data_IF_608231524455
#
_entry.id   IF_608231524455
#
_cell.length_a   1.000
_cell.length_b   1.000
_cell.length_c   1.000
_cell.angle_alpha   90.00
_cell.angle_beta   90.00
_cell.angle_gamma   90.00
#
_symmetry.space_group_name_H-M   'P 1'
#
loop_
_entity.id
_entity.type
_entity.pdbx_description
1 polymer ?
#
# COMPACT_ATOMS: atom_id res chain seq x y z
N UNK A 1 -26.12 -15.28 -9.18
CA UNK A 1 -26.03 -13.88 -9.64
C UNK A 1 -24.93 -13.31 -9.13
N UNK A 2 -24.12 -13.72 -7.96
CA UNK A 2 -23.10 -13.04 -7.40
C UNK A 2 -21.36 -12.98 -8.36
N UNK A 3 -21.63 -14.11 -9.10
CA UNK A 3 -20.68 -14.18 -9.84
C UNK A 3 -20.87 -13.99 -11.30
N UNK A 4 -22.21 -13.32 -11.98
CA UNK A 4 -22.46 -12.82 -13.00
C UNK A 4 -22.04 -10.81 -12.90
N UNK A 5 -22.40 -10.60 -11.90
CA UNK A 5 -21.96 -9.37 -11.13
C UNK A 5 -20.79 -9.35 -11.18
N UNK A 6 -19.55 -10.38 -10.56
CA UNK A 6 -18.29 -9.94 -10.40
C UNK A 6 -17.64 -9.67 -12.04
N UNK A 7 -18.49 -10.59 -12.79
CA UNK A 7 -17.61 -10.65 -14.15
C UNK A 7 -18.14 -9.43 -15.18
N UNK A 8 -19.04 -8.93 -14.92
CA UNK A 8 -19.76 -7.68 -16.02
C UNK A 8 -18.66 -6.41 -14.82
N UNK A 9 -18.78 -6.50 -13.73
CA UNK A 9 -17.38 -5.91 -13.24
C UNK A 9 -15.85 -5.73 -13.91
N UNK A 10 -15.41 -6.80 -13.92
CA UNK A 10 -14.50 -7.29 -15.14
C UNK A 10 -14.54 -6.88 -16.16
N UNK A 11 -15.07 -6.98 -16.93
CA UNK A 11 -15.32 -6.38 -18.61
C UNK A 11 -15.10 -5.21 -18.71
N UNK A 12 -15.49 -4.20 -17.12
CA UNK A 12 -16.12 -2.61 -18.15
C UNK A 12 -14.55 -2.28 -17.50
N UNK A 13 -14.02 -2.35 -16.24
CA UNK A 13 -12.17 -2.28 -16.08
C UNK A 13 -11.09 -2.29 -17.30
N UNK A 14 -11.15 -3.07 -17.99
CA UNK A 14 -10.19 -3.84 -19.12
C UNK A 14 -10.63 -2.90 -20.53
N UNK A 15 -11.46 -2.27 -20.69
CA UNK A 15 -11.40 -1.39 -21.92
C UNK A 15 -10.57 0.31 -21.00
N UNK A 16 -10.17 0.72 -20.35
CA UNK A 16 -9.71 1.74 -19.72
C UNK A 16 -8.52 2.07 -20.01
N UNK A 17 -7.43 0.64 -19.88
CA UNK A 17 -6.04 1.24 -19.94
C UNK A 17 -5.12 0.71 -21.24
N UNK A 18 -5.86 1.09 -22.03
CA UNK A 18 -5.06 1.50 -23.42
C UNK A 18 -4.45 2.79 -24.02
N UNK A 19 -4.00 3.76 -23.00
CA UNK A 19 -3.73 4.88 -23.92
C UNK A 19 -2.37 5.37 -23.65
N UNK A 20 -1.38 5.40 -24.66
CA UNK A 20 -0.01 5.80 -25.01
C UNK A 20 0.48 7.37 -24.89
N UNK A 21 0.52 7.82 -24.34
CA UNK A 21 0.79 9.52 -24.04
C UNK A 21 1.93 9.50 -23.42
N UNK A 22 2.91 10.94 -23.38
CA UNK A 22 3.74 11.46 -23.03
C UNK A 22 3.18 11.40 -21.18
N UNK A 23 4.17 10.37 -20.11
CA UNK A 23 3.67 10.02 -19.15
C UNK A 23 4.45 11.62 -18.20
N UNK A 24 3.10 12.34 -18.20
CA UNK A 24 3.11 13.22 -16.83
C UNK A 24 3.89 12.08 -15.48
N UNK A 25 3.92 12.73 -14.68
CA UNK A 25 4.77 12.03 -13.56
C UNK A 25 3.57 11.43 -12.92
N UNK A 26 3.16 9.89 -12.63
CA UNK A 26 2.60 9.74 -12.00
C UNK A 26 2.65 10.40 -10.54
N UNK A 27 1.19 10.50 -9.71
CA UNK A 27 0.92 11.77 -8.91
C UNK A 27 0.99 10.57 -7.87
N UNK A 28 1.82 11.25 -6.41
CA UNK A 28 2.13 10.78 -5.21
C UNK A 28 0.89 10.41 -4.39
N UNK A 29 0.79 9.01 -4.20
CA UNK A 29 -0.04 9.01 -2.89
C UNK A 29 0.69 9.09 -1.84
N UNK A 30 0.30 10.23 -0.84
CA UNK A 30 0.99 10.80 0.37
C UNK A 30 -0.22 9.47 1.64
N UNK A 31 0.56 9.15 1.84
CA UNK A 31 0.10 7.92 3.37
C UNK A 31 0.12 9.12 4.81
N UNK A 32 -0.79 9.41 5.31
CA UNK A 32 -1.19 10.01 6.77
C UNK A 32 -1.85 8.73 7.75
N UNK A 33 -1.08 9.17 8.49
CA UNK A 33 -1.09 8.26 9.93
C UNK A 33 -2.61 8.44 10.64
N UNK A 34 -2.73 9.65 10.54
CA UNK A 34 -3.72 10.81 11.66
C UNK A 34 -4.14 11.75 10.90
N UNK A 35 -5.37 12.35 11.26
CA UNK A 35 -6.38 13.51 10.87
C UNK A 35 -5.21 14.72 11.09
N UNK A 36 -4.51 15.03 11.83
CA UNK A 36 -3.31 15.71 11.95
C UNK A 36 -2.87 15.94 10.53
N UNK A 37 -1.90 14.99 10.53
CA UNK A 37 -0.86 15.30 9.54
C UNK A 37 -1.83 14.72 7.92
N UNK A 38 -2.94 14.82 8.09
CA UNK A 38 -4.01 15.24 6.96
C UNK A 38 -4.20 16.71 7.00
N UNK A 39 -4.72 17.00 7.62
CA UNK A 39 -4.25 18.67 7.60
C UNK A 39 -3.11 19.69 7.49
N UNK A 40 -1.53 18.89 8.05
CA UNK A 40 -0.37 19.50 7.40
C UNK A 40 0.16 19.19 5.78
N UNK A 41 -0.63 17.57 5.50
CA UNK A 41 -0.56 17.97 4.16
C UNK A 41 -1.38 18.26 3.00
N UNK A 42 -2.65 18.75 3.79
CA UNK A 42 -3.25 19.95 3.20
C UNK A 42 -2.59 21.14 2.96
N UNK A 43 -2.27 21.63 4.21
CA UNK A 43 -1.21 23.28 3.86
C UNK A 43 -0.25 22.96 3.43
N UNK A 44 0.69 21.63 2.57
CA UNK A 44 1.71 21.63 1.59
C UNK A 44 1.33 21.48 0.24
N UNK A 45 -0.17 20.67 -0.01
CA UNK A 45 -0.15 20.21 -1.51
C UNK A 45 -1.14 21.09 -2.06
N UNK A 46 -2.16 21.81 -1.26
CA UNK A 46 -3.17 22.66 -1.69
C UNK A 46 -2.59 23.66 -2.10
N UNK A 47 -3.44 24.78 -3.08
CA UNK A 47 -3.31 25.94 -3.52
C UNK A 47 -4.49 26.86 -3.28
N UNK A 48 -4.54 28.07 -3.69
CA UNK A 48 -6.06 29.19 -3.55
C UNK A 48 -6.34 28.15 -4.59
N UNK A 49 -7.70 28.60 -4.90
CA UNK A 49 -8.58 28.02 -6.14
C UNK A 49 -8.45 27.00 -5.98
N UNK A 50 -7.94 25.20 -5.87
CA UNK A 50 -8.13 24.46 -6.46
C UNK A 50 -9.17 23.65 -6.04
N UNK A 51 -9.83 23.10 -7.13
CA UNK A 51 -10.87 22.01 -6.85
C UNK A 51 -10.60 20.69 -6.24
N UNK A 52 -11.28 20.00 -4.99
CA UNK A 52 -10.66 19.33 -4.02
C UNK A 52 -12.08 18.24 -4.19
N UNK A 53 -11.82 16.88 -4.09
CA UNK A 53 -12.46 15.84 -3.66
C UNK A 53 -12.17 15.35 -2.30
N UNK A 54 -12.79 15.56 -0.96
CA UNK A 54 -12.60 14.82 0.39
C UNK A 54 -13.75 13.27 0.40
N UNK A 55 -13.54 12.15 -0.20
CA UNK A 55 -13.85 11.08 -0.44
C UNK A 55 -13.78 10.52 1.80
N UNK A 56 -15.12 10.20 2.35
CA UNK A 56 -15.12 10.83 3.43
C UNK A 56 -15.63 11.56 4.45
N UNK A 57 -15.67 12.41 4.20
CA UNK A 57 -16.01 13.68 4.98
C UNK A 57 -16.58 13.84 5.69
N UNK A 58 -16.17 13.94 7.26
CA UNK A 58 -16.77 14.23 8.46
C UNK A 58 -17.69 15.31 8.30
N UNK A 59 -17.49 16.48 7.94
CA UNK A 59 -17.84 18.02 8.19
C UNK A 59 -16.76 18.60 9.20
N UNK A 60 -15.61 17.59 9.04
CA UNK A 60 -14.83 18.02 10.69
C UNK A 60 -14.00 19.35 10.54
N UNK A 61 -12.57 19.10 11.74
CA UNK A 61 -11.91 20.09 11.19
C UNK A 61 -10.47 19.89 9.84
N UNK A 62 -10.69 18.44 9.39
CA UNK A 62 -10.15 18.28 8.39
C UNK A 62 -10.69 19.52 7.11
N UNK A 63 -11.92 19.13 7.01
CA UNK A 63 -13.06 19.57 5.98
C UNK A 63 -12.79 21.59 6.43
N UNK A 64 -13.03 21.83 7.36
CA UNK A 64 -12.77 23.20 7.75
C UNK A 64 -11.51 23.68 7.02
N UNK A 65 -10.43 23.39 7.34
CA UNK A 65 -9.12 23.57 7.17
C UNK A 65 -8.98 23.30 5.49
N UNK A 66 -9.10 22.39 4.85
CA UNK A 66 -9.77 22.05 3.60
C UNK A 66 -9.92 23.44 3.08
N UNK A 67 -11.49 23.97 3.18
CA UNK A 67 -12.15 25.06 2.48
C UNK A 67 -11.30 26.32 3.40
N UNK A 68 -10.74 27.07 4.59
CA UNK A 68 -9.67 27.68 4.52
C UNK A 68 -8.42 27.85 3.16
N UNK A 69 -7.74 26.47 3.25
CA UNK A 69 -6.66 26.82 2.51
C UNK A 69 -7.45 26.83 1.02
N UNK A 70 -7.93 26.24 0.35
CA UNK A 70 -8.12 26.69 -1.18
C UNK A 70 -8.84 28.21 -1.50
N UNK A 71 -9.53 28.67 -0.05
CA UNK A 71 -9.93 30.19 -0.28
C UNK A 71 -11.39 30.37 -1.56
N UNK A 72 -11.90 31.15 -1.02
CA UNK A 72 -13.56 31.46 -1.79
C UNK A 72 -13.91 31.36 -3.47
N UNK A 73 -12.40 31.67 -3.99
CA UNK A 73 -12.22 30.46 -5.29
C UNK A 73 -12.41 29.28 -5.49
N UNK A 74 -12.07 28.39 -4.28
CA UNK A 74 -11.59 27.47 -4.92
C UNK A 74 -13.17 26.29 -4.48
N UNK A 75 -13.09 25.51 -4.69
CA UNK A 75 -14.34 24.23 -4.73
C UNK A 75 -14.12 23.18 -4.40
N UNK A 76 -14.38 22.61 -3.02
CA UNK A 76 -14.33 21.51 -1.93
C UNK A 76 -15.94 20.48 -2.53
N UNK A 77 -15.51 19.40 -2.96
CA UNK A 77 -16.29 18.21 -3.13
C UNK A 77 -16.08 17.67 -2.30
N UNK A 78 -17.25 17.65 -1.34
CA UNK A 78 -17.34 16.52 0.33
C UNK A 78 -18.34 15.27 -0.12
N UNK A 79 -17.70 14.09 0.49
CA UNK A 79 -18.46 13.07 0.34
C UNK A 79 -18.33 12.30 1.77
N UNK A 80 -20.10 11.78 2.27
CA UNK A 80 -19.79 10.95 3.35
C UNK A 80 -21.05 9.77 2.95
N UNK A 81 -20.74 8.59 3.38
CA UNK A 81 -21.84 7.82 3.22
C UNK A 81 -22.80 8.10 4.27
N UNK A 82 -24.28 7.70 3.97
CA UNK A 82 -25.41 7.55 4.72
C UNK A 82 -25.30 6.66 5.79
N UNK A 83 -25.44 6.69 6.97
CA UNK A 83 -25.57 5.42 8.09
C UNK A 83 -26.45 5.46 9.15
N UNK A 84 -26.80 3.89 8.56
CA UNK A 84 -27.92 3.83 9.01
C UNK A 84 -27.90 3.90 10.89
N UNK A 85 -26.92 3.43 11.36
CA UNK A 85 -26.61 3.86 13.16
C UNK A 85 -25.74 4.95 13.14
N UNK A 86 -25.66 5.60 14.43
CA UNK A 86 -23.95 6.38 14.81
C UNK A 86 -23.30 4.89 15.42
N UNK A 87 -22.71 4.25 14.44
CA UNK A 87 -21.71 3.10 15.63
C UNK A 87 -20.81 3.56 16.63
N UNK A 88 -20.18 4.51 16.44
CA UNK A 88 -19.79 5.31 17.66
C UNK A 88 -20.15 6.22 18.05
N UNK A 89 -20.28 6.39 19.39
CA UNK A 89 -20.81 7.88 19.83
C UNK A 89 -19.84 9.00 19.62
N UNK A 90 -19.23 9.24 18.78
CA UNK A 90 -17.96 9.96 17.96
C UNK A 90 -18.95 10.88 17.30
N UNK A 91 -19.89 10.49 16.58
CA UNK A 91 -20.67 11.29 14.94
C UNK A 91 -21.60 12.13 15.74
N UNK A 92 -21.98 11.96 17.13
CA UNK A 92 -23.14 12.97 17.70
C UNK A 92 -22.54 14.37 18.08
N UNK A 93 -22.02 14.88 17.78
CA UNK A 93 -20.50 16.06 18.02
C UNK A 93 -20.47 16.69 16.60
N UNK A 94 -20.64 16.47 15.04
CA UNK A 94 -20.38 17.34 13.75
C UNK A 94 -20.88 18.53 13.87
N UNK A 95 -20.02 19.37 13.94
CA UNK A 95 -20.72 20.93 13.35
C UNK A 95 -20.94 21.08 11.98
N UNK A 96 -21.93 20.72 11.31
CA UNK A 96 -22.26 21.02 9.76
C UNK A 96 -22.99 22.16 9.88
N UNK A 97 -22.83 22.96 10.74
CA UNK A 97 -23.94 24.30 10.30
C UNK A 97 -22.59 25.04 9.46
N UNK A 98 -21.47 25.36 9.22
CA UNK A 98 -20.67 25.94 8.33
C UNK A 98 -20.84 25.44 6.98
N UNK A 99 -20.81 24.80 7.10
CA UNK A 99 -21.23 23.89 5.75
C UNK A 99 -22.53 23.87 5.23
N UNK A 100 -23.58 23.47 5.65
CA UNK A 100 -25.10 23.36 5.66
C UNK A 100 -25.54 24.33 5.58
N UNK A 101 -25.73 25.18 6.28
CA UNK A 101 -27.34 25.41 6.76
C UNK A 101 -27.36 25.68 8.69
N UNK A 102 -27.86 26.59 9.05
CA UNK A 102 -29.00 26.20 10.04
C UNK A 102 -30.13 25.21 9.28
N UNK A 103 -30.50 24.06 9.45
CA UNK A 103 -31.49 23.69 9.07
C UNK A 103 -32.77 24.62 9.62
N UNK A 104 -33.72 25.37 9.17
CA UNK A 104 -34.37 25.85 9.53
C UNK A 104 -36.13 25.14 10.48
N UNK A 105 -35.40 23.87 10.45
CA UNK A 105 -37.07 23.28 11.06
C UNK A 105 -36.11 22.77 12.92
N UNK A 106 -35.11 23.30 13.29
CA UNK A 106 -34.78 22.87 14.53
C UNK A 106 -35.18 24.47 15.94
N UNK A 107 -36.25 23.82 16.59
CA UNK A 107 -37.14 24.10 17.47
C UNK A 107 -36.22 25.72 18.22
N UNK A 108 -36.22 26.73 18.07
CA UNK A 108 -35.13 27.86 18.47
C UNK A 108 -35.26 27.98 20.04
N UNK A 109 -35.29 27.45 21.02
CA UNK A 109 -35.33 27.11 22.08
C UNK A 109 -33.45 27.36 23.10
N UNK A 110 -32.79 28.39 22.61
CA UNK A 110 -31.47 28.23 23.10
C UNK A 110 -31.11 29.80 22.32
N UNK A 111 -31.61 30.95 22.99
CA UNK A 111 -31.25 32.10 23.72
C UNK A 111 -30.11 32.87 23.40
N UNK A 112 -29.10 31.53 23.96
CA UNK A 112 -27.83 32.26 24.95
C UNK A 112 -26.70 31.55 23.57
N UNK A 113 -26.06 31.82 22.46
CA UNK A 113 -25.55 31.70 21.82
C UNK A 113 -24.48 33.13 21.94
N UNK A 114 -23.82 33.48 22.23
CA UNK A 114 -22.49 34.48 22.25
C UNK A 114 -22.30 34.76 21.10
N UNK A 115 -22.23 36.07 20.54
CA UNK A 115 -21.79 37.15 19.81
C UNK A 115 -20.33 37.01 19.46
N UNK A 116 -19.74 36.40 19.39
CA UNK A 116 -17.99 36.26 19.17
C UNK A 116 -17.50 35.61 18.46
N UNK A 117 -18.63 34.55 18.21
CA UNK A 117 -17.64 33.71 16.55
C UNK A 117 -18.24 33.82 15.57
N UNK A 118 -18.44 34.84 14.65
CA UNK A 118 -18.62 35.02 13.01
C UNK A 118 -17.76 33.82 12.27
N UNK A 119 -18.49 32.60 12.79
CA UNK A 119 -17.77 31.71 12.34
C UNK A 119 -17.72 31.47 10.60
N UNK A 120 -16.53 31.12 10.37
CA UNK A 120 -16.46 30.44 8.90
C UNK A 120 -17.77 29.80 8.12
N UNK A 121 -18.42 30.77 7.25
CA UNK A 121 -19.40 29.64 6.67
C UNK A 121 -18.65 29.54 5.02
N UNK A 122 -18.83 28.53 5.14
CA UNK A 122 -18.18 27.91 3.50
C UNK A 122 -18.61 27.44 1.83
N UNK A 123 -20.11 27.99 2.35
CA UNK A 123 -21.40 27.66 1.57
C UNK A 123 -21.05 27.87 0.16
N UNK A 124 -20.12 28.96 0.09
CA UNK A 124 -19.40 29.70 -1.55
C UNK A 124 -18.61 28.48 -2.27
N UNK A 125 -18.23 27.53 -1.42
CA UNK A 125 -17.15 26.82 -2.14
C UNK A 125 -17.34 25.13 -2.24
N UNK A 126 -18.32 24.88 -1.26
CA UNK A 126 -18.78 23.19 -0.77
C UNK A 126 -20.14 23.05 -1.43
N UNK A 127 -19.60 21.89 -2.34
CA UNK A 127 -20.84 21.09 -2.80
C UNK A 127 -20.67 19.39 -1.78
N UNK A 128 -21.37 19.43 -0.79
CA UNK A 128 -21.34 17.96 -0.06
C UNK A 128 -22.57 17.12 -0.36
N UNK A 129 -22.54 15.89 -0.43
CA UNK A 129 -22.91 14.50 -1.31
C UNK A 129 -23.01 13.58 0.01
N UNK A 130 -24.01 13.31 0.12
CA UNK A 130 -24.37 11.97 1.51
C UNK A 130 -24.47 10.90 0.07
N UNK A 131 -23.99 9.60 0.06
CA UNK A 131 -24.32 8.65 -0.14
C UNK A 131 -25.12 7.94 0.07
N UNK A 132 -26.33 6.73 -0.52
CA UNK A 132 -26.94 6.02 0.00
C UNK A 132 -26.35 5.09 0.12
N UNK A 133 -25.45 4.47 -0.65
CA UNK A 133 -24.56 3.24 -0.71
C UNK A 133 -22.88 4.03 -1.05
N UNK A 134 -22.17 3.16 -0.76
CA UNK A 134 -20.55 3.58 -0.98
C UNK A 134 -20.45 3.61 -2.65
N UNK A 135 -20.65 2.63 -3.21
CA UNK A 135 -20.03 2.37 -4.55
C UNK A 135 -21.20 3.44 -5.40
N UNK A 136 -21.63 4.80 -4.92
CA UNK A 136 -22.10 5.56 -5.98
C UNK A 136 -21.18 6.47 -5.59
N UNK A 137 -20.10 6.40 -5.12
CA UNK A 137 -18.92 7.10 -5.37
C UNK A 137 -18.38 7.62 -6.77
N UNK A 138 -18.75 6.24 -7.26
CA UNK A 138 -18.59 6.15 -8.82
C UNK A 138 -19.35 7.23 -9.66
N UNK A 139 -20.28 7.47 -9.60
CA UNK A 139 -21.18 8.82 -10.26
C UNK A 139 -20.23 10.12 -10.52
N UNK A 140 -19.70 10.13 -9.25
CA UNK A 140 -18.77 11.72 -8.97
C UNK A 140 -17.96 12.06 -10.37
N UNK A 141 -17.25 11.12 -10.74
CA UNK A 141 -16.23 11.49 -12.08
C UNK A 141 -16.71 10.84 -13.00
N UNK A 142 -17.94 10.73 -13.51
CA UNK A 142 -18.67 10.57 -14.08
C UNK A 142 -18.94 11.99 -15.36
N UNK A 143 -18.02 12.52 -16.21
CA UNK A 143 -17.88 13.63 -16.69
C UNK A 143 -16.31 14.12 -17.30
N UNK A 144 -16.17 15.50 -16.99
CA UNK A 144 -15.23 16.22 -17.47
C UNK A 144 -14.52 16.65 -16.14
N UNK A 145 -14.76 15.97 -14.84
CA UNK A 145 -14.51 16.44 -13.43
C UNK A 145 -13.07 16.44 -13.55
N UNK A 146 -12.38 17.68 -13.36
CA UNK A 146 -11.09 17.46 -12.76
C UNK A 146 -11.17 17.88 -11.21
N UNK A 147 -9.74 17.11 -10.41
CA UNK A 147 -9.68 17.46 -9.14
C UNK A 147 -8.08 17.80 -9.31
N UNK A 148 -7.91 18.69 -8.69
CA UNK A 148 -5.89 19.40 -8.43
C UNK A 148 -5.50 18.21 -7.16
N UNK A 149 -6.26 17.88 -6.13
CA UNK A 149 -5.91 16.97 -5.02
C UNK A 149 -6.86 16.51 -4.46
N UNK A 150 -6.83 15.12 -4.60
CA UNK A 150 -8.35 13.97 -3.57
C UNK A 150 -7.56 13.49 -2.06
N UNK A 151 -8.29 13.59 -1.41
CA UNK A 151 -8.30 13.24 -0.16
C UNK A 151 -9.70 11.71 0.13
N UNK A 152 -8.42 10.85 0.80
CA UNK A 152 -9.55 9.78 0.88
C UNK A 152 -9.28 9.66 2.42
N UNK A 153 -10.36 9.23 3.22
CA UNK A 153 -10.75 8.72 4.47
C UNK A 153 -11.45 7.57 4.57
N UNK A 154 -11.18 6.49 3.40
CA UNK A 154 -12.08 5.23 3.16
C UNK A 154 -12.48 4.36 4.99
N UNK A 155 -12.10 4.57 5.99
CA UNK A 155 -11.67 4.20 7.00
C UNK A 155 -12.97 4.83 7.99
N UNK A 156 -13.19 6.04 7.41
CA UNK A 156 -14.91 6.57 7.97
C UNK A 156 -15.48 6.45 7.64
N UNK A 157 -15.51 5.93 5.43
CA UNK A 157 -17.26 5.41 5.62
C UNK A 157 -17.35 4.04 5.75
N UNK A 158 -16.73 2.76 5.63
CA UNK A 158 -16.65 1.83 5.66
C UNK A 158 -16.48 0.75 7.46
N UNK A 159 -15.73 1.97 8.53
CA UNK A 159 -15.44 1.69 9.57
C UNK A 159 -14.02 0.87 9.93
N UNK A 160 -13.27 0.21 8.65
CA UNK A 160 -11.97 -0.60 9.10
C UNK A 160 -11.32 0.29 8.27
N UNK A 161 -9.83 0.31 8.68
CA UNK A 161 -9.11 0.97 7.21
C UNK A 161 -8.17 -0.34 6.61
N UNK A 162 -8.94 -0.32 5.32
CA UNK A 162 -8.76 -1.44 4.48
C UNK A 162 -7.78 -0.35 3.46
N UNK A 163 -6.48 -1.00 3.86
CA UNK A 163 -5.37 -0.49 3.00
C UNK A 163 -5.82 -0.60 1.21
N UNK A 164 -6.01 -2.05 1.12
CA UNK A 164 -5.92 -2.92 -0.48
C UNK A 164 -6.75 -2.19 -0.86
N UNK A 165 -8.27 -1.79 -0.33
CA UNK A 165 -9.64 -1.23 -0.62
C UNK A 165 -9.20 0.33 -1.09
N UNK A 166 -7.92 0.75 -0.08
CA UNK A 166 -8.30 2.15 -0.56
C UNK A 166 -7.04 2.35 -1.98
N UNK A 167 -6.18 1.72 -1.72
CA UNK A 167 -5.32 1.78 -2.40
C UNK A 167 -5.90 1.48 -4.27
N UNK A 168 -7.18 0.48 -4.15
CA UNK A 168 -8.47 0.49 -4.93
C UNK A 168 -8.75 1.19 -5.77
N UNK A 169 -9.50 2.01 -4.64
CA UNK A 169 -9.85 3.21 -5.43
C UNK A 169 -9.08 4.37 -6.06
N UNK A 170 -8.15 4.48 -5.20
CA UNK A 170 -6.67 5.32 -5.34
C UNK A 170 -6.54 5.53 -7.29
N UNK A 171 -6.52 4.35 -7.02
CA UNK A 171 -6.31 3.75 -8.61
C UNK A 171 -6.67 3.51 -9.59
N UNK A 172 -8.47 3.22 -9.21
CA UNK A 172 -9.73 3.98 -9.91
C UNK A 172 -9.92 4.80 -10.23
N UNK A 173 -9.41 6.09 -9.00
CA UNK A 173 -9.57 7.48 -9.15
C UNK A 173 -8.27 7.97 -10.20
N UNK A 174 -7.40 7.43 -10.51
CA UNK A 174 -6.19 8.08 -11.09
C UNK A 174 -6.68 7.68 -12.54
N UNK A 175 -6.80 6.53 -12.78
CA UNK A 175 -7.64 5.69 -14.47
C UNK A 175 -8.83 6.86 -14.90
N UNK A 176 -9.86 7.30 -13.98
CA UNK A 176 -10.84 8.07 -14.37
C UNK A 176 -10.56 9.30 -14.54
N UNK A 177 -9.49 10.12 -14.28
CA UNK A 177 -9.04 11.13 -14.47
C UNK A 177 -8.70 12.21 -15.95
N UNK A 178 -9.49 12.62 -16.55
CA UNK A 178 -8.72 13.29 -17.46
C UNK A 178 -7.45 13.97 -17.78
N UNK A 179 -7.08 14.93 -16.61
CA UNK A 179 -6.09 15.63 -16.11
C UNK A 179 -5.74 15.00 -14.66
N UNK A 180 -4.61 14.27 -14.77
CA UNK A 180 -4.12 13.55 -13.44
C UNK A 180 -3.41 14.44 -12.20
N UNK A 181 -4.38 14.57 -11.10
CA UNK A 181 -4.50 14.72 -9.88
C UNK A 181 -2.70 15.54 -9.42
N UNK A 182 -2.26 16.36 -8.44
CA UNK A 182 -1.01 16.94 -8.19
C UNK A 182 -1.09 15.89 -6.98
N UNK A 183 -1.68 15.30 -6.57
CA UNK A 183 -1.35 14.79 -4.99
C UNK A 183 -2.71 13.97 -4.40
N UNK A 184 -2.38 12.64 -4.18
CA UNK A 184 -3.45 11.61 -3.53
C UNK A 184 -3.38 11.81 -1.86
N UNK A 185 -3.74 12.13 -1.45
CA UNK A 185 -3.82 12.23 0.51
C UNK A 185 -4.72 11.60 1.19
N UNK A 186 -4.14 10.60 1.57
CA UNK A 186 -4.85 9.34 2.27
C UNK A 186 -4.60 9.18 3.89
N UNK A 187 -5.80 9.07 4.58
CA UNK A 187 -6.06 9.08 5.93
C UNK A 187 -5.98 7.03 5.99
N UNK A 188 -4.81 6.60 6.78
CA UNK A 188 -4.70 5.11 6.64
C UNK A 188 -3.42 5.32 7.27
N UNK A 189 -3.81 4.07 8.08
CA UNK A 189 -2.54 3.57 9.41
C UNK A 189 -1.73 2.34 8.57
N UNK A 190 -2.27 1.70 8.25
CA UNK A 190 -2.15 0.57 7.38
C UNK A 190 -0.92 1.09 6.32
N UNK A 191 -1.77 1.90 4.85
CA UNK A 191 -1.06 2.45 4.11
C UNK A 191 -0.22 3.26 4.98
N UNK A 192 0.23 3.56 5.64
CA UNK A 192 1.32 4.80 6.51
C UNK A 192 2.57 3.96 6.53
N UNK A 193 2.24 2.17 7.14
CA UNK A 193 2.82 1.47 7.85
C UNK A 193 3.65 0.79 6.51
N UNK A 194 2.84 0.41 5.53
CA UNK A 194 3.25 0.10 4.11
C UNK A 194 4.11 0.99 3.95
N UNK A 195 4.07 2.36 3.77
CA UNK A 195 4.33 3.34 3.01
C UNK A 195 5.73 3.57 3.75
N UNK A 196 6.36 3.32 4.95
CA UNK A 196 7.62 3.17 5.66
C UNK A 196 8.46 2.28 4.88
N UNK A 197 7.85 1.09 5.15
CA UNK A 197 8.35 -0.34 4.68
C UNK A 197 8.81 -0.61 3.60
N UNK A 198 8.26 -0.06 2.47
CA UNK A 198 8.25 -0.28 0.84
C UNK A 198 9.61 0.52 0.47
N UNK A 199 10.66 0.01 0.01
CA UNK A 199 12.12 0.32 -0.22
C UNK A 199 11.97 0.08 -2.14
N UNK A 200 12.20 1.42 -2.68
CA UNK A 200 12.28 0.98 -4.23
C UNK A 200 14.11 0.59 -4.56
N UNK A 201 13.75 -1.01 -5.17
CA UNK A 201 15.29 -1.52 -5.47
C UNK A 201 16.28 -0.38 -6.07
N UNK A 202 16.10 0.52 -7.09
CA UNK A 202 17.10 1.41 -7.62
C UNK A 202 17.68 2.39 -6.55
N UNK A 203 16.91 2.92 -5.55
CA UNK A 203 17.43 3.73 -4.51
C UNK A 203 18.08 2.99 -3.71
N UNK A 204 17.61 1.66 -3.01
CA UNK A 204 18.73 1.09 -2.93
C UNK A 204 20.05 0.61 -3.45
N UNK A 205 19.91 0.37 -4.39
CA UNK A 205 21.50 0.59 -5.16
C UNK A 205 22.20 1.13 -6.09
N UNK A 206 21.14 2.82 -5.69
CA UNK A 206 22.51 4.01 -5.63
C UNK A 206 22.61 4.38 -4.61
N UNK A 207 22.82 3.83 -3.65
CA UNK A 207 22.85 4.85 -1.98
C UNK A 207 21.96 5.72 -2.18
N UNK A 208 20.85 6.17 -2.46
CA UNK A 208 19.93 7.32 -2.19
C UNK A 208 18.98 6.79 -1.24
N UNK A 209 18.89 5.81 -0.97
CA UNK A 209 18.35 5.39 0.40
C UNK A 209 19.13 4.00 1.05
N UNK A 210 19.36 3.97 2.33
CA UNK A 210 19.45 3.16 3.16
C UNK A 210 19.21 2.11 3.93
N UNK A 211 18.53 0.58 4.05
CA UNK A 211 18.41 0.03 5.16
C UNK A 211 18.35 0.41 6.13
N UNK A 212 17.64 0.14 7.35
CA UNK A 212 18.20 0.08 8.56
C UNK A 212 19.49 -0.92 8.94
N UNK A 213 19.90 -0.27 10.02
CA UNK A 213 21.46 -1.08 10.04
C UNK A 213 20.79 -2.11 10.78
N UNK A 214 19.56 -2.30 11.77
CA UNK A 214 19.44 -3.82 12.43
C UNK A 214 17.57 -4.16 11.97
N UNK A 215 18.30 -4.82 11.19
CA UNK A 215 17.04 -5.73 10.89
C UNK A 215 16.45 -7.22 11.51
N UNK A 216 14.86 -6.89 11.68
CA UNK A 216 14.90 -8.15 13.07
C UNK A 216 13.48 -8.60 11.99
N UNK A 217 13.39 -10.27 12.28
CA UNK A 217 12.69 -11.04 11.78
C UNK A 217 10.93 -9.83 12.31
N UNK A 218 10.10 -10.21 11.85
CA UNK A 218 8.57 -9.66 11.91
C UNK A 218 7.69 -9.59 10.88
N UNK A 219 6.36 -9.59 11.65
CA UNK A 219 5.02 -9.36 10.79
C UNK A 219 4.93 -8.19 9.80
N UNK A 220 6.11 -7.23 9.85
CA UNK A 220 6.03 -5.79 9.47
C UNK A 220 7.29 -5.75 8.62
N UNK A 221 8.01 -6.61 7.45
CA UNK A 221 9.13 -6.88 6.91
C UNK A 221 9.15 -5.60 5.94
N UNK A 222 11.00 -5.54 5.62
CA UNK A 222 11.01 -4.52 4.99
C UNK A 222 11.10 -4.52 2.83
N UNK A 223 10.08 -4.31 2.38
CA UNK A 223 10.03 -4.67 0.88
C UNK A 223 10.72 -3.89 0.08
N UNK A 224 11.02 -5.32 -0.70
CA UNK A 224 12.05 -4.55 -2.00
C UNK A 224 11.28 -4.82 -3.15
N UNK A 225 10.91 -4.46 -4.06
CA UNK A 225 10.19 -4.11 -5.33
C UNK A 225 10.96 -4.57 -6.62
N UNK A 226 11.50 -5.09 -6.91
CA UNK A 226 12.55 -5.42 -8.38
C UNK A 226 11.49 -5.97 -9.51
N UNK A 227 12.25 -5.18 -10.79
CA UNK A 227 11.68 -5.68 -12.21
C UNK A 227 12.57 -6.06 -13.00
N UNK A 228 12.27 -7.32 -13.22
CA UNK A 228 13.28 -8.16 -13.64
C UNK A 228 14.20 -8.82 -12.77
N UNK A 229 14.97 -9.87 -13.70
CA UNK A 229 15.81 -11.14 -12.81
C UNK A 229 17.14 -10.75 -12.54
N UNK A 230 17.62 -9.45 -13.04
CA UNK A 230 18.83 -9.06 -12.99
C UNK A 230 18.53 -7.56 -11.78
N UNK A 231 17.48 -7.01 -11.91
CA UNK A 231 17.51 -5.88 -10.99
C UNK A 231 16.87 -7.07 -9.27
N UNK A 232 16.39 -7.76 -9.43
CA UNK A 232 16.08 -8.74 -8.32
C UNK A 232 17.29 -9.37 -7.56
N UNK A 233 18.16 -9.97 -8.48
CA UNK A 233 19.38 -10.44 -8.21
C UNK A 233 20.39 -9.43 -7.81
N UNK A 234 20.63 -8.20 -7.72
CA UNK A 234 21.36 -7.07 -7.66
C UNK A 234 21.22 -6.77 -6.36
N UNK A 235 19.89 -7.10 -5.67
CA UNK A 235 19.24 -6.65 -4.21
C UNK A 235 20.37 -7.51 -3.35
N UNK A 236 20.73 -8.86 -3.49
CA UNK A 236 21.44 -10.21 -2.90
C UNK A 236 22.21 -9.35 -1.68
N UNK A 237 23.54 -8.75 -2.17
CA UNK A 237 24.33 -8.11 -1.53
C UNK A 237 23.87 -6.74 -0.17
N UNK A 238 22.67 -6.69 -0.45
CA UNK A 238 22.40 -5.69 0.37
C UNK A 238 21.16 -5.99 1.48
N UNK A 239 20.81 -7.10 1.52
CA UNK A 239 19.60 -8.04 2.22
C UNK A 239 20.49 -9.51 2.61
N UNK A 240 21.04 -10.32 2.26
CA UNK A 240 21.54 -11.59 2.72
C UNK A 240 22.65 -10.78 3.05
N UNK A 241 23.12 -12.25 4.21
CA UNK A 241 24.13 -11.97 4.47
C UNK A 241 24.41 -13.38 5.30
N UNK A 242 25.42 -13.89 5.09
CA UNK A 242 26.45 -15.23 5.66
C UNK A 242 25.49 -15.72 7.14
N UNK A 243 24.91 -16.85 6.77
CA UNK A 243 24.33 -17.62 8.05
C UNK A 243 22.96 -17.30 8.17
N UNK A 244 22.20 -16.69 6.96
CA UNK A 244 20.81 -16.37 6.93
C UNK A 244 20.04 -17.44 6.53
N UNK A 245 18.90 -17.76 6.67
CA UNK A 245 17.74 -18.50 6.15
C UNK A 245 16.91 -17.45 5.33
N UNK A 246 17.28 -18.60 3.73
CA UNK A 246 16.58 -17.50 2.85
C UNK A 246 15.87 -18.75 2.09
N UNK A 247 14.89 -18.14 1.68
CA UNK A 247 13.72 -18.41 1.33
C UNK A 247 13.61 -18.16 -0.33
N UNK A 248 13.57 -18.48 -1.48
CA UNK A 248 12.73 -18.10 -2.89
C UNK A 248 11.87 -19.10 -3.32
N UNK A 249 10.70 -18.19 -3.64
CA UNK A 249 9.71 -18.43 -3.69
C UNK A 249 9.11 -18.55 -5.58
N UNK A 250 9.03 -19.70 -6.55
CA UNK A 250 8.82 -19.40 -7.86
C UNK A 250 10.32 -19.43 -7.99
N UNK A 251 11.24 -19.99 -7.68
CA UNK A 251 12.90 -20.38 -7.83
C UNK A 251 13.09 -20.74 -9.44
N UNK A 252 12.44 -21.36 -10.26
CA UNK A 252 12.30 -21.80 -11.54
C UNK A 252 13.70 -22.80 -11.43
N UNK A 253 14.40 -22.44 -12.80
CA UNK A 253 15.79 -23.64 -12.72
C UNK A 253 16.59 -23.29 -11.61
N UNK A 254 16.18 -22.57 -10.29
CA UNK A 254 16.92 -22.28 -9.23
C UNK A 254 18.74 -21.68 -9.11
N UNK A 255 18.98 -21.08 -10.64
CA UNK A 255 19.91 -19.94 -10.65
C UNK A 255 19.95 -19.11 -9.59
N UNK A 256 19.13 -17.97 -9.07
CA UNK A 256 19.34 -17.36 -8.18
C UNK A 256 19.27 -17.69 -6.82
N UNK A 257 18.75 -18.56 -6.33
CA UNK A 257 18.54 -19.90 -5.21
C UNK A 257 20.05 -20.52 -4.77
N UNK A 258 20.74 -20.59 -5.91
CA UNK A 258 22.16 -20.63 -5.77
C UNK A 258 22.99 -20.13 -5.85
N UNK A 259 22.83 -18.83 -5.94
CA UNK A 259 23.55 -17.67 -5.82
C UNK A 259 23.47 -16.69 -4.42
N UNK A 260 22.12 -17.09 -4.05
CA UNK A 260 21.94 -16.91 -2.63
C UNK A 260 22.38 -18.08 -1.69
N UNK A 261 22.50 -19.22 -1.69
CA UNK A 261 23.21 -20.50 -1.13
C UNK A 261 24.51 -19.87 -0.78
N UNK A 262 25.36 -19.33 -2.11
CA UNK A 262 26.50 -19.10 -1.91
C UNK A 262 26.93 -17.71 -0.59
N UNK A 263 26.34 -17.25 -1.03
CA UNK A 263 26.17 -15.88 0.06
C UNK A 263 25.97 -16.31 1.73
N UNK A 264 25.02 -17.07 1.69
CA UNK A 264 24.33 -17.65 2.94
C UNK A 264 25.49 -18.80 3.56
N UNK A 265 26.15 -19.26 2.05
CA UNK A 265 27.21 -19.78 3.19
C UNK A 265 28.35 -19.77 3.50
N UNK A 266 28.68 -18.13 2.95
CA UNK A 266 30.10 -17.35 2.65
C UNK A 266 30.14 -16.34 4.36
N UNK A 267 30.78 -17.29 4.93
CA UNK A 267 31.31 -16.09 5.67
C UNK A 267 32.66 -15.37 6.15
N UNK A 268 32.17 -14.05 5.30
CA UNK A 268 33.50 -13.28 5.26
C UNK A 268 34.66 -12.97 6.64
N UNK A 269 34.17 -13.09 7.73
CA UNK A 269 34.76 -13.14 9.01
C UNK A 269 34.98 -14.14 9.56
N UNK A 270 34.70 -14.98 9.35
CA UNK A 270 35.08 -16.18 10.33
C UNK A 270 36.57 -17.29 9.43
N UNK A 271 35.83 -16.83 8.19
CA UNK A 271 36.50 -18.28 6.76
C UNK A 271 35.68 -19.30 6.67
N UNK A 272 34.68 -19.70 7.86
CA UNK A 272 34.54 -21.11 8.35
C UNK A 272 32.84 -21.09 7.34
N UNK A 273 32.11 -22.50 7.12
CA UNK A 273 31.38 -22.45 6.37
C UNK A 273 30.17 -22.29 7.23
N UNK A 274 28.83 -20.97 6.86
CA UNK A 274 27.99 -20.27 8.05
C UNK A 274 27.33 -22.05 8.05
N UNK A 275 26.29 -21.94 9.23
CA UNK A 275 25.09 -22.51 9.23
C UNK A 275 23.67 -22.08 8.71
N UNK A 276 23.98 -20.96 7.85
CA UNK A 276 22.38 -20.92 7.30
C UNK A 276 21.92 -21.59 6.52
N UNK A 277 20.54 -21.59 6.02
CA UNK A 277 19.81 -22.48 4.95
C UNK A 277 19.64 -21.56 4.02
N UNK A 278 19.23 -22.65 2.82
CA UNK A 278 18.64 -21.80 1.45
C UNK A 278 18.32 -22.75 0.77
N UNK A 279 16.86 -22.28 0.56
CA UNK A 279 15.75 -23.53 -0.27
C UNK A 279 15.17 -22.58 -1.00
N UNK A 280 14.78 -23.32 -2.78
CA UNK A 280 13.98 -22.81 -3.50
C UNK A 280 12.79 -23.56 -3.78
N UNK A 281 11.53 -22.73 -3.89
CA UNK A 281 10.49 -23.45 -4.46
C UNK A 281 9.67 -23.53 -5.63
N UNK A 282 9.03 -23.90 -6.43
CA UNK A 282 8.30 -24.11 -7.65
C UNK A 282 7.27 -24.73 -7.78
N UNK A 283 5.97 -24.17 -8.39
CA UNK A 283 4.99 -25.28 -8.47
C UNK A 283 5.22 -26.65 -9.39
N UNK A 284 6.37 -26.43 -10.36
CA UNK A 284 6.77 -26.88 -11.37
C UNK A 284 7.83 -28.02 -10.98
N UNK A 285 6.99 -29.52 -11.04
CA UNK A 285 7.75 -30.78 -10.57
C UNK A 285 9.16 -30.88 -11.55
N UNK A 286 8.95 -30.66 -13.27
CA UNK A 286 10.06 -30.87 -14.11
C UNK A 286 11.07 -29.85 -13.40
N UNK A 287 10.82 -28.34 -13.23
CA UNK A 287 11.53 -27.82 -13.29
C UNK A 287 12.03 -27.70 -11.81
N UNK A 288 11.84 -28.13 -10.66
CA UNK A 288 12.28 -28.81 -9.64
C UNK A 288 13.67 -29.76 -9.58
N UNK A 289 13.01 -31.12 -10.36
CA UNK A 289 14.24 -31.98 -11.14
C UNK A 289 14.96 -31.62 -11.53
N UNK A 290 14.90 -30.17 -12.41
CA UNK A 290 16.07 -29.54 -12.88
C UNK A 290 17.03 -29.02 -12.38
N UNK A 291 16.77 -28.39 -11.46
CA UNK A 291 17.14 -27.36 -10.43
C UNK A 291 18.39 -28.55 -9.31
N UNK A 292 17.58 -29.31 -8.87
CA UNK A 292 17.99 -30.51 -8.29
C UNK A 292 19.42 -31.05 -9.31
N UNK A 293 19.21 -31.37 -10.36
CA UNK A 293 20.22 -31.96 -10.78
C UNK A 293 21.81 -31.10 -11.10
N UNK A 294 20.90 -29.78 -11.42
CA UNK A 294 22.11 -28.58 -11.68
C UNK A 294 22.91 -28.19 -10.57
N UNK A 295 22.38 -27.79 -9.32
CA UNK A 295 22.66 -27.01 -8.28
C UNK A 295 22.86 -28.20 -7.20
N UNK A 296 24.14 -28.57 -6.57
CA UNK A 296 24.45 -29.33 -5.33
C UNK A 296 24.33 -28.00 -4.19
N UNK A 297 24.15 -28.71 -3.17
CA UNK A 297 24.20 -27.72 -2.00
C UNK A 297 22.42 -26.86 -1.46
N UNK A 298 22.16 -26.19 -2.53
CA UNK A 298 20.59 -25.69 -1.68
C UNK A 298 19.36 -26.77 -2.04
N UNK A 299 18.59 -26.46 -1.19
CA UNK A 299 17.30 -27.54 -1.03
C UNK A 299 16.25 -26.86 -2.04
N UNK A 300 15.83 -27.85 -2.90
CA UNK A 300 14.83 -27.98 -3.82
C UNK A 300 13.65 -28.23 -3.63
N UNK A 301 12.38 -28.01 -3.47
CA UNK A 301 11.05 -28.42 -3.21
C UNK A 301 9.92 -28.22 -4.01
N UNK A 302 9.05 -29.05 -4.46
CA UNK A 302 7.50 -28.64 -5.15
C UNK A 302 6.55 -28.20 -4.11
N UNK A 303 6.59 -27.05 -4.73
CA UNK A 303 5.28 -26.43 -3.77
C UNK A 303 4.72 -24.92 -3.75
N UNK A 304 3.62 -25.08 -3.28
CA UNK A 304 2.20 -23.39 -3.89
C UNK A 304 3.10 -22.22 -3.19
N UNK A 305 3.42 -21.19 -3.29
CA UNK A 305 3.62 -20.15 -2.98
C UNK A 305 2.36 -19.80 -2.33
N UNK A 306 1.23 -20.00 -2.29
CA UNK A 306 0.34 -19.44 -1.87
C UNK A 306 -0.08 -20.15 -0.36
N UNK A 307 0.46 -21.28 -0.18
CA UNK A 307 0.50 -22.21 0.93
C UNK A 307 1.98 -22.21 2.20
N UNK A 308 1.53 -21.13 2.67
CA UNK A 308 2.95 -20.13 3.26
C UNK A 308 3.05 -20.91 4.48
N UNK A 309 2.24 -21.90 4.92
CA UNK A 309 2.58 -22.64 6.27
C UNK A 309 3.25 -23.76 5.61
N UNK A 310 3.25 -24.29 4.71
CA UNK A 310 4.03 -25.19 3.89
C UNK A 310 5.57 -25.01 3.88
N UNK A 311 5.81 -23.61 3.82
CA UNK A 311 7.35 -23.16 3.60
C UNK A 311 8.04 -23.33 4.78
N UNK A 312 7.01 -22.74 5.91
CA UNK A 312 8.27 -23.27 7.02
C UNK A 312 8.28 -25.06 7.32
N UNK A 313 6.95 -25.81 6.72
CA UNK A 313 7.88 -27.27 6.83
C UNK A 313 9.14 -27.95 6.12
N UNK A 314 9.69 -27.02 5.57
CA UNK A 314 10.74 -27.57 4.44
C UNK A 314 12.09 -27.43 5.25
N UNK A 315 12.09 -25.92 6.04
CA UNK A 315 13.77 -26.00 7.21
C UNK A 315 12.95 -27.43 8.43
N UNK A 316 11.61 -27.82 8.60
CA UNK A 316 11.40 -28.79 9.63
C UNK A 316 12.11 -30.07 8.94
N UNK A 317 11.87 -30.04 7.53
CA UNK A 317 12.61 -31.57 6.85
C UNK A 317 13.87 -31.28 6.72
N UNK A 318 14.10 -30.68 6.17
CA UNK A 318 15.63 -30.33 5.63
C UNK A 318 16.80 -29.95 6.35
N UNK A 319 16.34 -28.58 7.31
CA UNK A 319 17.33 -28.53 8.31
C UNK A 319 17.96 -29.75 9.48
N UNK A 320 19.39 -29.18 10.17
CA UNK A 320 19.70 -30.03 10.53
C UNK A 320 19.14 -29.69 12.13
N UNK A 321 18.63 -30.54 12.28
CA UNK A 321 17.41 -30.36 13.97
C UNK A 321 18.49 -30.40 15.52
N UNK A 322 19.49 -30.61 14.95
CA UNK A 322 20.49 -31.14 16.33
C UNK A 322 20.66 -30.14 17.21
N UNK A 323 20.53 -28.97 17.40
CA UNK A 323 21.23 -27.77 18.67
C UNK A 323 20.23 -26.08 18.49
N UNK A 324 19.50 -26.32 17.53
CA UNK A 324 18.64 -24.51 18.08
C UNK A 324 17.02 -24.90 17.52
N UNK A 325 16.09 -25.39 18.78
CA UNK A 325 14.23 -24.86 18.71
C UNK A 325 14.25 -23.78 18.29
N UNK A 326 14.55 -22.51 18.01
CA UNK A 326 14.60 -21.29 18.12
C UNK A 326 14.95 -21.17 16.54
N UNK A 327 15.72 -21.72 15.92
CA UNK A 327 16.10 -21.52 14.84
C UNK A 327 15.12 -22.26 13.92
N UNK A 328 14.15 -22.50 13.94
CA UNK A 328 13.00 -23.26 13.57
C UNK A 328 12.05 -22.50 12.71
N UNK A 329 12.24 -21.04 13.03
CA UNK A 329 10.34 -20.55 12.91
C UNK A 329 10.92 -19.55 12.18
N UNK A 330 10.16 -19.39 10.80
CA UNK A 330 10.96 -18.50 9.54
C UNK A 330 11.89 -18.56 9.22
N UNK A 331 12.04 -17.45 8.03
CA UNK A 331 13.03 -17.24 7.25
C UNK A 331 13.76 -15.68 7.47
N UNK A 332 15.36 -15.23 7.36
CA UNK A 332 15.95 -14.15 7.16
C UNK A 332 15.13 -12.93 6.32
N UNK A 333 15.24 -13.35 4.59
CA UNK A 333 15.01 -13.23 3.62
C UNK A 333 14.26 -14.35 3.10
N UNK A 334 13.08 -12.90 2.44
CA UNK A 334 12.68 -14.27 1.53
C UNK A 334 12.42 -13.14 0.19
N UNK A 335 12.86 -14.11 -0.46
CA UNK A 335 12.47 -13.96 -2.71
C UNK A 335 11.58 -14.05 -3.11
N UNK A 336 10.50 -13.57 -3.64
CA UNK A 336 9.68 -14.25 -4.56
C UNK A 336 9.35 -13.71 -5.61
N UNK A 337 9.47 -14.62 -7.03
CA UNK A 337 9.26 -13.98 -8.30
C UNK A 337 8.01 -15.36 -8.56
N UNK A 338 7.00 -14.56 -8.77
CA UNK A 338 5.71 -15.59 -9.50
C UNK A 338 5.09 -15.00 -10.29
N UNK A 339 5.29 -15.42 -11.39
CA UNK A 339 4.24 -15.47 -12.30
C UNK A 339 2.73 -14.55 -12.39
N UNK A 340 2.09 -13.89 -13.16
CA UNK A 340 1.05 -12.82 -12.56
C UNK A 340 0.88 -11.98 -12.22
N UNK A 341 2.19 -11.98 -10.73
CA UNK A 341 2.29 -10.37 -10.10
C UNK A 341 2.48 -9.14 -10.83
N UNK A 342 2.73 -9.26 -12.39
CA UNK A 342 2.73 -7.82 -12.73
C UNK A 342 1.50 -7.70 -13.88
N UNK A 343 0.76 -8.36 -13.69
CA UNK A 343 -0.89 -8.44 -14.75
C UNK A 343 -2.00 -7.48 -14.18
N UNK A 344 -2.56 -7.37 -14.52
CA UNK A 344 -4.15 -6.60 -14.31
C UNK A 344 -4.32 -6.18 -12.84
N UNK A 345 -4.41 -7.26 -12.09
CA UNK A 345 -4.63 -7.59 -10.74
C UNK A 345 -3.27 -7.81 -9.79
N UNK A 346 -2.28 -7.52 -10.18
CA UNK A 346 -0.85 -8.21 -9.80
C UNK A 346 -0.51 -7.19 -8.58
N UNK A 347 -1.22 -6.05 -8.41
CA UNK A 347 -0.66 -5.00 -7.20
C UNK A 347 -1.55 -6.02 -6.12
N UNK A 348 -2.84 -6.00 -5.97
CA UNK A 348 -3.55 -6.82 -5.13
C UNK A 348 -3.22 -7.92 -4.42
N UNK A 349 -2.85 -8.59 -5.81
CA UNK A 349 -2.38 -10.20 -5.67
C UNK A 349 -1.29 -10.31 -5.21
N UNK A 350 -0.22 -9.15 -5.08
CA UNK A 350 1.20 -8.84 -4.44
C UNK A 350 0.80 -8.63 -3.30
N UNK A 351 0.09 -7.66 -3.18
CA UNK A 351 -0.01 -7.06 -1.55
C UNK A 351 -0.70 -8.65 -0.85
N UNK A 352 -1.55 -8.92 -1.08
CA UNK A 352 -2.32 -10.22 -0.49
C UNK A 352 -1.21 -11.60 -0.50
N UNK A 353 -0.57 -11.94 -1.20
CA UNK A 353 0.58 -12.55 -1.30
C UNK A 353 1.60 -11.85 0.55
N UNK A 354 2.10 -10.92 0.07
CA UNK A 354 3.32 -10.20 0.87
C UNK A 354 2.36 -10.18 2.73
N UNK A 355 1.02 -9.89 2.69
CA UNK A 355 0.38 -10.48 4.10
C UNK A 355 1.10 -11.83 4.61
N UNK A 356 0.24 -12.47 3.71
CA UNK A 356 0.70 -13.78 3.49
C UNK A 356 1.99 -14.49 4.37
N UNK A 357 2.72 -14.04 3.51
CA UNK A 357 4.47 -14.20 3.67
C UNK A 357 4.90 -13.38 4.92
N UNK A 358 4.32 -12.59 4.96
CA UNK A 358 4.91 -11.72 6.16
C UNK A 358 4.36 -12.14 7.55
N UNK A 359 3.23 -12.64 7.55
CA UNK A 359 2.63 -13.35 9.04
C UNK A 359 2.91 -14.69 9.44
N UNK A 360 3.12 -15.42 8.28
CA UNK A 360 3.56 -16.74 8.31
C UNK A 360 4.90 -17.48 8.36
N UNK A 361 5.83 -16.53 7.79
CA UNK A 361 7.33 -16.28 7.74
C UNK A 361 8.41 -15.75 8.24
N UNK A 362 7.54 -14.33 9.19
CA UNK A 362 7.85 -13.22 9.55
C UNK A 362 9.32 -12.86 9.13
N UNK A 363 9.98 -12.60 7.81
CA UNK A 363 11.12 -12.38 7.12
C UNK A 363 11.37 -10.50 8.08
N UNK A 364 12.55 -10.61 7.69
CA UNK A 364 13.31 -9.13 7.69
C UNK A 364 13.15 -8.33 6.88
N UNK A 365 13.24 -8.90 5.78
CA UNK A 365 13.03 -8.20 4.17
C UNK A 365 12.66 -9.53 3.45
N UNK A 366 11.32 -9.05 2.63
CA UNK A 366 11.04 -9.47 1.16
C UNK A 366 11.25 -8.93 -0.43
N UNK A 367 11.97 -9.38 -0.60
CA UNK A 367 12.47 -9.26 -2.16
C UNK A 367 11.56 -9.83 -3.05
N UNK A 368 10.39 -8.80 -3.79
CA UNK A 368 9.39 -9.77 -4.43
C UNK A 368 9.59 -8.88 -5.92
N UNK A 369 9.77 -9.62 -7.26
CA UNK A 369 9.54 -9.24 -8.88
C UNK A 369 7.95 -9.01 -9.12
N UNK A 370 8.08 -7.50 -8.93
CA UNK A 370 6.70 -7.26 -9.53
C UNK A 370 6.59 -5.63 -9.78
N UNK A 371 6.18 -5.64 -11.17
CA UNK A 371 6.19 -4.49 -11.83
C UNK A 371 5.19 -3.03 -11.11
N UNK A 372 4.20 -3.87 -10.70
CA UNK A 372 3.26 -3.16 -10.06
C UNK A 372 3.02 -2.72 -8.43
N UNK A 373 4.48 -3.22 -7.77
CA UNK A 373 4.47 -3.44 -6.91
C UNK A 373 6.16 -2.28 -6.55
N UNK A 374 6.86 -2.10 -7.94
CA UNK A 374 7.96 -1.10 -8.16
C UNK A 374 6.77 0.11 -8.63
N UNK A 375 6.25 0.22 -9.05
CA UNK A 375 5.49 1.39 -9.20
C UNK A 375 4.79 2.08 -8.43
N UNK A 376 4.21 1.10 -7.38
CA UNK A 376 3.59 1.51 -6.27
C UNK A 376 4.54 1.77 -5.08
N UNK A 377 5.85 1.84 -5.32
CA UNK A 377 7.05 2.10 -4.39
C UNK A 377 7.41 3.34 -5.01
N UNK A 378 7.38 3.81 -6.29
CA UNK A 378 7.10 5.17 -7.06
C UNK A 378 6.66 6.17 -6.48
N UNK A 379 5.34 5.56 -5.96
CA UNK A 379 4.05 6.27 -5.54
C UNK A 379 3.84 7.06 -4.23
N UNK A 380 3.20 5.98 -3.49
CA UNK A 380 3.38 5.44 -2.14
C UNK A 380 4.36 6.27 -1.90
N UNK A 381 4.05 7.30 -0.71
CA UNK A 381 5.01 8.25 0.15
C UNK A 381 4.24 8.16 1.41
N UNK A 382 5.41 7.69 2.59
CA UNK A 382 4.58 8.34 4.08
C UNK A 382 5.22 9.94 4.10
N UNK A 383 3.95 10.57 4.61
CA UNK A 383 4.07 11.73 5.21
C UNK A 383 5.29 12.30 5.82
N UNK A 384 5.60 11.27 6.53
CA UNK A 384 6.75 12.29 7.51
C UNK A 384 7.54 12.26 6.75
N UNK A 385 8.25 11.30 5.32
CA UNK A 385 9.27 11.84 4.24
C UNK A 385 8.87 13.18 3.66
N UNK A 386 7.88 13.69 3.47
CA UNK A 386 7.51 14.53 2.59
C UNK A 386 7.70 15.57 3.42
N UNK A 387 7.19 15.58 4.93
CA UNK A 387 7.12 16.99 6.03
C UNK A 387 8.58 17.35 6.00
N UNK A 388 10.05 15.87 6.10
CA UNK A 388 11.08 16.63 6.47
C UNK A 388 11.45 16.98 5.23
N UNK A 389 10.97 17.37 4.01
CA UNK A 389 11.74 18.04 2.94
C UNK A 389 11.01 18.91 2.61
N UNK A 390 10.29 19.72 3.43
CA UNK A 390 9.31 21.00 2.92
C UNK A 390 10.14 21.75 4.46
#
# INVERSE_FOLDING_TARGET
>A
MAALLLSLLVIQICRVLSFSAKKSPVPPIVACQSTGEVQAAISLFLRPNDVVLELGAQLSDTSTHLCRTIGPGGKAILVDVQRKEATSGRSTQRNSKPFLGDDSNRPSNIENESKEDEQDTFRDRVDYQELEQFDQWRNLYKGDNHFDVIILDIGSMIGNDLYLTTLSIATEFLASQNVSPRAILVKSKELYSLARRITHSQRLMDGTTTLPANLCRSTEPIIIPCVGVNDYRKTIPFVVSGGDDVLEVGCHFGTTTALLYEVVKSNPITGDNSSGFCAGVDIGEKIIASAKMKYDGPVFEVMNAWNTLDLLKIKAKHGSMLNDPTSMMGYDVVYADIGGLSGAHGLLESLALLDAISKALEPRCIVIKSQCMKRLASQLVPFSRVKNKA
#
